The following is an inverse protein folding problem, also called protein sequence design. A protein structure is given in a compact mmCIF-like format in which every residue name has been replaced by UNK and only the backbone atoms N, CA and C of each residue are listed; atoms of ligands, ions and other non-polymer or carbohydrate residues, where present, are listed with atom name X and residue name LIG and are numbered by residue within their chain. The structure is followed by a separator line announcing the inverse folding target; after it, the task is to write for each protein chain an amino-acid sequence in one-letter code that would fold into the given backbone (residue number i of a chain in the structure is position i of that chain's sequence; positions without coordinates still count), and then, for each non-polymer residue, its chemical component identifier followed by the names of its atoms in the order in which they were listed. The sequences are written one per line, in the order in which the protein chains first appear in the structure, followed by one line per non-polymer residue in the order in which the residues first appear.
data_IF_861395264601
#
_entry.id   IF_861395264601
#
_cell.length_a   1.000
_cell.length_b   1.000
_cell.length_c   1.000
_cell.angle_alpha   90.00
_cell.angle_beta   90.00
_cell.angle_gamma   90.00
#
_symmetry.space_group_name_H-M   'P 1'
#
loop_
_entity.id
_entity.type
_entity.pdbx_description
1 polymer ?
#
# COMPACT_ATOMS: atom_id res chain seq x y z
N UNK A 1 10.99 -19.81 7.11
CA UNK A 1 10.02 -19.14 7.39
C UNK A 1 10.36 -17.73 7.44
N UNK A 2 11.49 -17.05 7.50
CA UNK A 2 12.52 -15.69 7.13
C UNK A 2 11.91 -15.23 5.53
N UNK A 3 11.57 -16.11 4.52
CA UNK A 3 11.73 -15.60 3.21
C UNK A 3 9.78 -15.20 3.32
N UNK A 4 8.89 -15.73 4.07
CA UNK A 4 7.62 -15.23 4.40
C UNK A 4 7.86 -13.25 4.73
N UNK A 5 8.68 -12.73 5.82
CA UNK A 5 8.82 -11.99 7.15
C UNK A 5 9.34 -10.79 6.10
N UNK A 6 10.13 -11.05 5.20
CA UNK A 6 11.07 -10.42 4.27
C UNK A 6 10.09 -9.97 3.25
N UNK A 7 8.85 -10.69 2.94
CA UNK A 7 7.80 -9.52 1.48
C UNK A 7 6.82 -9.17 2.21
N UNK A 8 6.38 -9.42 3.51
CA UNK A 8 5.74 -8.57 3.80
C UNK A 8 6.21 -7.63 4.61
N UNK A 9 7.12 -7.01 4.93
CA UNK A 9 7.70 -5.70 5.20
C UNK A 9 8.01 -4.89 3.98
N UNK A 10 8.18 -5.13 2.66
CA UNK A 10 8.03 -4.64 1.57
C UNK A 10 6.37 -4.53 1.31
N UNK A 11 5.33 -5.39 1.49
CA UNK A 11 4.04 -5.05 1.38
C UNK A 11 3.66 -3.98 2.57
N UNK A 12 3.78 -3.88 3.63
CA UNK A 12 4.18 -2.90 4.43
C UNK A 12 4.47 -1.35 4.15
N UNK A 13 5.15 -1.06 3.61
CA UNK A 13 6.68 -0.10 3.17
C UNK A 13 5.45 0.58 1.63
N UNK A 14 5.14 -0.35 1.17
CA UNK A 14 4.40 -0.19 0.02
C UNK A 14 3.20 0.61 0.10
N UNK A 15 2.23 0.10 1.14
CA UNK A 15 0.94 0.47 1.74
C UNK A 15 1.50 1.61 2.06
N UNK A 16 2.39 1.77 2.70
CA UNK A 16 2.35 3.25 3.80
C UNK A 16 2.67 4.12 2.52
N UNK A 17 3.38 4.12 1.02
CA UNK A 17 3.41 4.78 0.13
C UNK A 17 2.39 5.40 -0.66
N UNK A 18 1.73 4.39 -1.00
CA UNK A 18 0.14 4.26 -1.13
C UNK A 18 -0.56 5.28 0.33
N UNK A 19 -0.32 5.22 0.72
CA UNK A 19 -1.09 5.99 1.54
C UNK A 19 -0.93 7.43 1.86
N UNK A 20 0.45 7.53 2.19
CA UNK A 20 1.24 8.90 1.41
C UNK A 20 0.94 9.72 0.39
N UNK A 21 0.32 9.16 -0.78
CA UNK A 21 0.46 9.57 -2.14
C UNK A 21 -1.30 10.20 -2.08
N UNK A 22 -2.47 9.17 -1.73
CA UNK A 22 -3.76 9.62 -1.71
C UNK A 22 -4.23 10.58 -0.38
N UNK A 23 -3.68 11.12 0.34
CA UNK A 23 -3.82 12.25 1.11
C UNK A 23 -3.82 13.12 1.21
N UNK A 24 -3.68 13.75 -0.24
CA UNK A 24 -3.42 14.95 -1.20
C UNK A 24 -3.97 15.12 -1.88
N UNK A 25 -5.61 15.91 -1.77
CA UNK A 25 -6.22 15.98 -2.66
C UNK A 25 -7.77 16.65 -2.34
N UNK A 26 -8.02 17.87 -3.39
CA UNK A 26 -9.38 18.64 -3.25
C UNK A 26 -10.52 18.05 -3.64
N UNK A 27 -11.17 17.62 -2.33
CA UNK A 27 -12.50 16.78 -2.84
C UNK A 27 -13.06 16.28 -1.67
N UNK A 28 -14.17 16.60 -1.14
CA UNK A 28 -14.79 15.79 -0.24
C UNK A 28 -15.72 14.35 -0.49
N UNK A 29 -14.67 13.15 -0.50
CA UNK A 29 -15.03 12.28 -0.81
C UNK A 29 -14.96 11.04 0.29
N UNK A 30 -15.53 10.05 0.44
CA UNK A 30 -14.63 8.58 0.60
C UNK A 30 -15.04 7.43 0.02
N UNK A 31 -13.65 6.81 -0.30
CA UNK A 31 -13.15 5.64 -1.01
C UNK A 31 -12.71 4.12 -0.50
N UNK A 32 -13.77 3.12 -0.46
CA UNK A 32 -13.14 2.02 -0.40
C UNK A 32 -12.31 1.52 -0.85
N UNK A 33 -11.34 0.22 -0.39
CA UNK A 33 -10.32 -0.09 -1.36
C UNK A 33 -10.78 -1.79 -0.90
N UNK A 34 -9.98 -2.58 -1.71
CA UNK A 34 -9.27 -4.02 -1.62
C UNK A 34 -8.30 -3.76 -1.84
N UNK A 35 -7.61 -4.62 -1.16
CA UNK A 35 -6.12 -5.01 -0.92
C UNK A 35 -5.72 -6.92 -1.58
N UNK A 36 -5.12 -7.05 -2.42
CA UNK A 36 -4.57 -8.01 -2.91
C UNK A 36 -3.11 -8.22 -3.22
N UNK A 37 -2.78 -9.84 -2.70
CA UNK A 37 -1.42 -9.98 -2.98
C UNK A 37 -1.69 -11.36 -4.25
N UNK A 38 -0.72 -11.12 -4.86
CA UNK A 38 -0.50 -12.13 -5.79
C UNK A 38 1.36 -12.65 -6.02
N UNK A 39 1.42 -13.73 -5.21
CA UNK A 39 2.63 -14.43 -5.56
C UNK A 39 2.58 -15.03 -6.74
N UNK A 40 3.75 -15.40 -7.24
CA UNK A 40 4.16 -16.25 -8.85
C UNK A 40 5.44 -16.97 -8.52
N UNK A 41 5.51 -17.91 -8.68
CA UNK A 41 6.89 -18.97 -8.69
C UNK A 41 6.72 -19.72 -9.43
N UNK A 42 7.97 -20.84 -9.78
CA UNK A 42 7.90 -21.85 -10.72
C UNK A 42 7.22 -23.16 -10.52
N UNK A 43 6.82 -22.92 -8.87
CA UNK A 43 6.22 -24.14 -8.03
C UNK A 43 4.49 -23.12 -8.51
N UNK A 44 3.84 -22.25 -8.85
CA UNK A 44 2.76 -21.86 -8.80
C UNK A 44 2.47 -20.57 -8.73
N UNK A 45 0.96 -19.91 -8.53
CA UNK A 45 0.65 -18.95 -8.76
C UNK A 45 -0.20 -19.47 -7.12
N UNK A 46 -0.17 -18.00 -6.05
CA UNK A 46 -1.02 -17.81 -5.30
C UNK A 46 -1.54 -16.53 -4.60
N UNK A 47 -2.97 -16.34 -4.85
CA UNK A 47 -3.71 -15.17 -4.75
C UNK A 47 -4.25 -15.37 -3.10
N UNK A 48 -4.04 -14.20 -2.07
CA UNK A 48 -4.48 -13.75 -0.89
C UNK A 48 -4.84 -12.76 -1.02
N UNK A 49 -6.25 -12.42 -0.41
CA UNK A 49 -6.73 -11.24 -0.08
C UNK A 49 -6.00 -10.68 1.38
N UNK A 50 -5.52 -9.44 0.88
CA UNK A 50 -5.09 -8.96 2.36
C UNK A 50 -5.96 -7.77 3.06
N UNK A 51 -7.09 -7.76 2.81
CA UNK A 51 -8.07 -7.15 3.42
C UNK A 51 -8.52 -5.48 2.81
N UNK A 52 -9.19 -4.78 3.43
CA UNK A 52 -9.21 -3.33 2.80
C UNK A 52 -8.94 -2.01 3.41
N UNK A 53 -9.28 -0.81 2.80
CA UNK A 53 -8.48 0.40 3.34
C UNK A 53 -10.19 1.45 3.24
N UNK A 54 -10.10 1.72 3.88
CA UNK A 54 -11.49 3.13 3.70
C UNK A 54 -10.15 4.58 3.82
N UNK A 55 -10.88 4.78 3.08
CA UNK A 55 -9.85 6.86 2.69
C UNK A 55 -11.14 7.42 3.14
N UNK A 56 -10.89 8.45 3.45
CA UNK A 56 -11.97 9.73 3.43
C UNK A 56 -11.23 11.05 3.46
N UNK A 57 -10.95 12.02 2.34
CA UNK A 57 -10.87 12.84 1.80
C UNK A 57 -11.92 14.09 2.06
N UNK A 58 -11.24 14.72 2.84
CA UNK A 58 -12.28 16.10 3.20
C UNK A 58 -11.34 17.41 4.00
N UNK A 59 -11.84 18.48 4.72
CA UNK A 59 -11.84 19.06 5.34
C UNK A 59 -10.58 18.89 6.40
N UNK A 60 -10.63 17.62 6.87
CA UNK A 60 -9.61 16.42 7.41
C UNK A 60 -9.87 15.32 7.27
N UNK A 61 -9.12 14.30 6.84
CA UNK A 61 -8.17 13.41 6.37
C UNK A 61 -8.79 12.17 7.49
N UNK A 62 -9.30 10.82 7.26
CA UNK A 62 -9.05 9.61 7.95
C UNK A 62 -9.01 8.76 6.66
N UNK A 63 -8.52 7.57 7.85
CA UNK A 63 -8.00 6.58 7.10
C UNK A 63 -8.09 5.10 8.06
N UNK A 64 -9.35 4.42 7.85
CA UNK A 64 -8.96 3.19 8.38
C UNK A 64 -8.89 1.95 7.71
N UNK A 65 -7.59 1.16 8.06
CA UNK A 65 -7.27 -0.21 7.53
C UNK A 65 -7.52 -1.51 8.48
N UNK A 66 -7.86 -2.17 7.60
CA UNK A 66 -7.45 -4.01 8.03
C UNK A 66 -6.74 -4.60 7.16
N UNK A 67 -5.73 -5.02 7.44
CA UNK A 67 -4.81 -6.05 6.93
C UNK A 67 -5.00 -7.37 7.74
N UNK A 68 -4.57 -8.59 7.05
CA UNK A 68 -4.60 -9.42 7.27
C UNK A 68 -3.97 -10.59 6.72
N UNK A 69 -2.16 -11.02 7.28
CA UNK A 69 -1.80 -11.47 6.46
C UNK A 69 -0.51 -13.03 7.50
N UNK A 70 -0.34 -13.87 7.18
CA UNK A 70 -0.23 -14.84 8.32
C UNK A 70 -1.14 -15.47 8.88
N UNK A 71 -2.28 -15.04 9.32
CA UNK A 71 -2.99 -15.41 10.63
C UNK A 71 -2.75 -14.47 11.49
N UNK A 72 -2.47 -13.19 10.97
CA UNK A 72 -2.21 -11.91 12.22
C UNK A 72 -3.21 -10.99 11.78
N UNK A 73 -4.15 -10.29 12.38
CA UNK A 73 -5.09 -8.93 11.89
C UNK A 73 -4.18 -8.01 12.44
N UNK A 74 -3.91 -6.68 11.56
CA UNK A 74 -3.56 -5.37 11.62
C UNK A 74 -4.42 -4.62 11.46
N UNK A 75 -5.35 -3.48 12.43
CA UNK A 75 -6.13 -2.72 12.22
C UNK A 75 -4.77 -1.31 12.13
N UNK A 76 -5.50 -0.16 11.37
CA UNK A 76 -4.38 0.90 11.44
C UNK A 76 -5.54 1.57 11.47
N UNK A 77 -5.31 3.31 11.94
CA UNK A 77 -6.26 4.29 12.11
C UNK A 77 -5.48 5.26 11.83
N UNK A 78 -5.62 6.22 11.08
CA UNK A 78 -5.13 7.55 10.59
C UNK A 78 -5.98 8.59 10.59
N UNK A 79 -6.21 10.14 11.49
CA UNK A 79 -7.00 11.04 11.08
C UNK A 79 -5.93 12.37 11.44
N UNK A 80 -6.31 13.58 10.60
CA UNK A 80 -5.43 14.94 10.53
C UNK A 80 -6.84 15.40 11.42
N UNK A 81 -6.36 16.97 12.13
CA UNK A 81 -7.15 17.33 12.81
C UNK A 81 -6.11 19.00 13.21
N UNK A 82 -6.57 19.67 12.08
CA UNK A 82 -5.59 21.37 12.82
C UNK A 82 -4.28 21.14 12.82
N UNK A 83 -4.00 20.83 11.45
CA UNK A 83 -2.48 20.40 11.31
C UNK A 83 -1.63 19.28 11.58
N UNK A 84 -2.33 18.27 12.73
CA UNK A 84 -2.15 17.13 13.44
C UNK A 84 -2.81 16.28 12.90
N UNK A 85 -1.26 15.33 12.94
CA UNK A 85 -1.15 13.91 12.42
C UNK A 85 -1.57 13.04 13.64
N UNK A 86 -2.26 12.01 13.88
CA UNK A 86 -2.83 10.70 15.00
C UNK A 86 -2.92 9.68 14.25
N UNK A 87 -2.19 8.87 14.45
CA UNK A 87 -1.74 7.52 13.97
C UNK A 87 -1.95 6.55 15.18
N UNK A 88 -2.58 5.31 14.97
CA UNK A 88 -2.63 4.01 15.97
C UNK A 88 -2.64 2.95 14.99
N UNK A 89 -1.61 1.43 15.72
CA UNK A 89 -1.84 0.89 14.42
C UNK A 89 -2.28 -0.36 15.85
N UNK A 90 -3.12 -0.98 15.95
CA UNK A 90 -3.41 -2.35 16.52
C UNK A 90 -3.44 -3.60 16.11
N UNK A 91 -2.61 -5.00 17.06
CA UNK A 91 -2.00 -6.23 16.38
C UNK A 91 -2.82 -6.84 17.45
N UNK A 92 -3.34 -8.04 17.01
CA UNK A 92 -4.38 -8.95 18.76
C UNK A 92 -4.96 -8.26 19.66
N UNK A 93 -5.75 -7.10 19.41
CA UNK A 93 -5.90 -5.83 20.12
C UNK A 93 -5.04 -5.08 21.45
N UNK A 94 -3.92 -5.05 20.62
CA UNK A 94 -3.26 -4.13 21.74
C UNK A 94 -2.84 -2.86 20.56
N UNK A 95 -2.77 -1.79 20.71
CA UNK A 95 -2.49 -0.92 20.25
C UNK A 95 -1.44 -0.05 20.55
N UNK A 96 -0.40 0.48 19.46
CA UNK A 96 0.90 1.44 19.61
C UNK A 96 0.11 2.62 18.86
N UNK A 97 0.43 3.79 19.27
CA UNK A 97 0.32 5.26 19.41
C UNK A 97 1.86 5.69 18.73
N UNK A 98 1.71 6.92 17.34
CA UNK A 98 2.73 7.60 16.80
C UNK A 98 4.16 6.38 16.51
N UNK A 99 3.45 5.05 16.54
CA UNK A 99 4.32 3.84 15.47
C UNK A 99 5.14 4.74 14.65
N UNK A 100 6.41 4.82 14.76
CA UNK A 100 7.01 5.34 14.08
C UNK A 100 7.00 4.41 12.42
N UNK A 101 6.02 4.90 11.21
CA UNK A 101 5.59 4.04 10.69
C UNK A 101 6.69 4.34 9.44
N UNK A 102 7.91 5.01 9.12
CA UNK A 102 8.54 5.42 8.63
C UNK A 102 10.45 5.06 8.62
N UNK A 103 10.31 4.49 9.73
CA UNK A 103 11.75 4.07 10.08
C UNK A 103 13.11 3.18 10.14
N UNK A 104 12.17 1.95 9.77
CA UNK A 104 13.13 0.89 9.28
C UNK A 104 13.01 0.12 8.17
N UNK A 105 12.69 0.97 6.89
CA UNK A 105 13.29 0.28 5.25
C UNK A 105 13.10 0.99 4.69
N UNK A 106 14.37 1.38 4.27
CA UNK A 106 15.11 1.96 3.43
C UNK A 106 14.71 1.34 2.13
N UNK A 107 13.90 1.20 1.76
CA UNK A 107 13.36 0.57 0.29
C UNK A 107 13.44 1.86 -0.50
N UNK A 108 14.04 1.94 -1.58
CA UNK A 108 13.57 3.19 -2.28
C UNK A 108 13.57 2.82 -3.70
N UNK A 109 12.35 2.90 -4.24
CA UNK A 109 11.88 3.06 -5.32
C UNK A 109 12.75 3.62 -6.46
N UNK A 110 13.65 3.70 -7.05
CA UNK A 110 13.78 4.84 -8.29
C UNK A 110 13.17 4.88 -9.49
N UNK A 111 12.51 5.85 -9.65
CA UNK A 111 11.24 5.82 -10.59
C UNK A 111 12.36 6.10 -12.10
N UNK A 112 12.30 5.07 -12.64
CA UNK A 112 13.67 5.50 -14.01
C UNK A 112 12.36 5.98 -14.82
N UNK A 113 11.12 5.63 -15.10
CA UNK A 113 9.97 6.52 -16.11
C UNK A 113 8.74 6.06 -15.42
N UNK A 114 7.91 7.42 -15.74
CA UNK A 114 6.02 7.83 -14.91
C UNK A 114 5.97 8.45 -16.29
N UNK A 115 4.98 7.50 -17.03
CA UNK A 115 3.89 8.33 -18.36
C UNK A 115 2.80 8.04 -18.46
N UNK A 116 2.13 8.70 -18.86
CA UNK A 116 0.42 9.15 -18.99
C UNK A 116 0.51 7.89 -19.90
N UNK A 117 -0.18 6.56 -20.21
CA UNK A 117 0.44 5.59 -21.05
C UNK A 117 -2.00 5.53 -22.02
N UNK A 118 -2.71 5.75 -21.24
CA UNK A 118 -4.48 5.83 -21.51
C UNK A 118 -5.15 6.40 -20.83
N UNK A 119 -6.10 5.72 -21.08
CA UNK A 119 -7.42 6.04 -20.30
C UNK A 119 -7.87 4.89 -19.41
N UNK A 120 -8.70 5.27 -18.38
CA UNK A 120 -9.23 4.07 -17.75
C UNK A 120 -10.38 4.33 -17.19
N UNK A 121 -11.06 3.35 -17.38
CA UNK A 121 -13.05 3.27 -16.42
C UNK A 121 -13.03 2.21 -15.94
N UNK A 122 -13.30 2.81 -14.60
CA UNK A 122 -13.63 2.06 -13.39
C UNK A 122 -15.43 3.06 -12.11
N UNK A 123 -15.55 1.95 -12.35
CA UNK A 123 -16.88 2.26 -10.74
C UNK A 123 -17.75 3.46 -11.76
N UNK A 124 -17.33 3.74 -13.17
CA UNK A 124 -18.33 4.73 -13.81
C UNK A 124 -17.88 6.11 -13.80
N UNK A 125 -16.47 6.09 -13.50
CA UNK A 125 -15.54 7.43 -13.29
C UNK A 125 -14.75 6.99 -14.63
N UNK A 126 -13.83 7.96 -15.48
CA UNK A 126 -13.07 7.88 -16.65
C UNK A 126 -11.87 8.59 -15.94
N UNK A 127 -10.72 7.84 -15.88
CA UNK A 127 -9.25 8.55 -15.35
C UNK A 127 -8.47 8.37 -16.60
N UNK A 128 -7.06 8.65 -15.91
CA UNK A 128 -5.95 8.00 -16.19
C UNK A 128 -5.21 7.44 -16.38
N UNK A 129 -4.60 6.31 -17.18
CA UNK A 129 -3.76 5.23 -16.35
C UNK A 129 -2.17 5.78 -16.51
N UNK A 130 -1.43 5.96 -15.39
CA UNK A 130 -0.11 6.21 -15.12
C UNK A 130 0.87 4.87 -15.12
N UNK A 131 1.42 4.73 -15.84
CA UNK A 131 2.90 3.80 -15.59
C UNK A 131 3.77 3.84 -15.08
N UNK A 132 4.54 3.69 -14.45
CA UNK A 132 6.06 3.47 -13.64
C UNK A 132 6.53 2.59 -13.31
N UNK A 133 7.87 2.74 -13.75
CA UNK A 133 9.18 1.58 -14.05
C UNK A 133 9.89 2.30 -13.80
N UNK A 134 10.42 0.72 -12.59
CA UNK A 134 12.06 1.34 -12.06
C UNK A 134 12.52 0.08 -11.16
N UNK A 135 13.68 0.51 -10.54
CA UNK A 135 14.59 -0.25 -10.16
C UNK A 135 14.37 0.03 -8.37
N UNK A 136 14.38 -1.03 -7.59
CA UNK A 136 14.28 -1.27 -6.01
C UNK A 136 15.55 -0.90 -5.57
N UNK A 137 16.37 -0.08 -5.20
CA UNK A 137 17.37 -0.35 -4.43
C UNK A 137 16.75 -1.23 -3.18
N UNK A 138 16.96 -2.29 -3.33
CA UNK A 138 16.64 -3.27 -2.11
C UNK A 138 17.72 -3.50 -0.22
N UNK A 139 18.69 -1.88 -0.59
CA UNK A 139 19.61 -1.74 0.06
C UNK A 139 20.57 -2.92 1.29
N UNK A 140 20.41 -2.70 2.31
CA UNK A 140 20.96 -4.43 3.66
C UNK A 140 20.36 -5.57 2.97
N UNK A 141 19.02 -5.54 2.45
CA UNK A 141 18.43 -6.83 1.57
C UNK A 141 18.97 -7.60 0.91
N UNK A 142 19.73 -6.97 -0.30
CA UNK A 142 20.39 -7.04 -1.18
C UNK A 142 22.15 -7.82 -0.69
N UNK A 143 22.51 -6.72 0.42
CA UNK A 143 23.50 -7.21 1.06
C UNK A 143 23.44 -8.57 1.92
N UNK A 144 22.32 -8.77 2.83
CA UNK A 144 22.11 -9.92 3.28
C UNK A 144 21.65 -11.15 2.38
N UNK A 145 21.38 -10.92 1.14
CA UNK A 145 20.89 -12.54 0.08
C UNK A 145 22.47 -12.82 -0.51
N UNK A 146 22.98 -11.91 -0.84
CA UNK A 146 24.43 -11.89 -1.22
C UNK A 146 25.31 -12.43 -0.01
N UNK A 147 25.48 -12.13 1.04
CA UNK A 147 26.31 -12.84 2.21
C UNK A 147 25.62 -14.35 2.37
N UNK A 148 24.56 -14.88 1.60
CA UNK A 148 23.79 -16.47 1.59
C UNK A 148 24.12 -16.70 0.59
N UNK A 149 25.25 -16.05 -0.63
CA UNK A 149 25.16 -16.98 -1.84
C UNK A 149 24.13 -16.40 -2.52
N UNK A 150 23.29 -15.39 -2.46
CA UNK A 150 21.73 -15.38 -3.23
C UNK A 150 22.33 -13.73 -3.90
N UNK A 151 22.19 -13.73 -4.97
CA UNK A 151 21.84 -12.71 -5.93
C UNK A 151 20.56 -12.30 -6.02
N UNK A 152 19.96 -11.12 -5.40
CA UNK A 152 18.95 -10.56 -5.46
C UNK A 152 18.84 -9.34 -6.24
N UNK A 153 17.89 -9.05 -7.35
CA UNK A 153 17.73 -8.31 -7.68
C UNK A 153 15.85 -8.07 -8.12
N UNK A 154 15.54 -6.67 -7.75
CA UNK A 154 14.24 -6.59 -7.96
C UNK A 154 13.85 -5.25 -8.62
N UNK A 155 13.17 -5.47 -10.25
CA UNK A 155 12.52 -4.87 -10.60
C UNK A 155 11.13 -4.41 -10.43
N UNK A 156 10.72 -2.91 -10.39
CA UNK A 156 9.30 -2.91 -10.44
C UNK A 156 8.95 -2.12 -11.38
N UNK A 157 7.30 -2.75 -11.72
CA UNK A 157 6.19 -2.27 -12.67
C UNK A 157 5.22 -1.73 -12.01
N UNK A 158 4.49 -0.30 -11.68
CA UNK A 158 3.60 -0.42 -11.65
C UNK A 158 2.30 0.70 -12.42
N UNK A 159 1.37 0.65 -12.39
CA UNK A 159 0.15 1.05 -13.05
C UNK A 159 -0.83 1.69 -12.17
N UNK A 160 -1.02 2.76 -12.52
CA UNK A 160 -2.63 3.42 -11.62
C UNK A 160 -3.40 4.28 -12.39
N UNK A 161 -4.65 3.55 -11.62
CA UNK A 161 -5.73 4.87 -12.93
C UNK A 161 -6.34 5.74 -11.64
N UNK A 162 -6.02 6.77 -12.34
CA UNK A 162 -6.85 8.08 -11.61
C UNK A 162 -7.58 9.04 -12.25
N UNK A 163 -8.30 10.00 -11.32
CA UNK A 163 -9.36 10.53 -11.72
C UNK A 163 -9.33 11.69 -10.85
N UNK A 164 -8.44 12.75 -11.01
CA UNK A 164 -7.67 13.83 -10.57
C UNK A 164 -7.08 12.93 -9.40
N UNK A 165 -7.20 13.07 -8.07
CA UNK A 165 -6.33 12.49 -6.96
C UNK A 165 -7.24 11.59 -5.99
N UNK A 166 -8.48 10.76 -7.02
CA UNK A 166 -8.77 9.48 -6.58
C UNK A 166 -8.27 8.76 -7.53
N UNK A 167 -7.78 7.58 -6.79
CA UNK A 167 -7.17 6.20 -7.05
C UNK A 167 -8.48 5.58 -7.03
N UNK A 168 -8.56 5.32 -8.52
CA UNK A 168 -9.46 4.20 -8.99
C UNK A 168 -8.76 2.63 -8.49
N UNK A 169 -7.64 2.20 -9.23
CA UNK A 169 -7.24 1.11 -8.54
C UNK A 169 -5.55 1.59 -9.03
N UNK A 170 -4.80 0.81 -8.55
CA UNK A 170 -3.67 0.40 -8.57
C UNK A 170 -2.97 -1.15 -8.47
N UNK A 171 -1.90 -1.38 -9.36
CA UNK A 171 -1.18 -2.68 -9.73
C UNK A 171 0.32 -2.35 -9.49
N UNK A 172 1.00 -3.25 -8.96
CA UNK A 172 2.61 -2.88 -8.58
C UNK A 172 3.11 -4.50 -8.46
N UNK A 173 3.92 -4.92 -9.53
CA UNK A 173 4.39 -5.92 -9.36
C UNK A 173 5.80 -5.83 -9.59
N UNK A 174 6.45 -6.71 -8.58
CA UNK A 174 8.07 -6.72 -8.09
C UNK A 174 8.24 -8.28 -8.73
N UNK A 175 9.64 -8.06 -9.33
CA UNK A 175 10.00 -9.66 -10.10
C UNK A 175 11.54 -9.67 -9.53
N UNK A 176 11.72 -10.62 -8.83
CA UNK A 176 12.87 -10.89 -8.16
C UNK A 176 13.27 -12.10 -8.95
N UNK A 177 14.80 -11.95 -8.88
CA UNK A 177 15.66 -13.32 -9.78
C UNK A 177 16.08 -13.80 -7.99
N UNK A 178 16.37 -14.87 -8.27
CA UNK A 178 16.63 -16.05 -7.28
C UNK A 178 17.14 -17.18 -7.88
N UNK A 179 18.80 -17.02 -7.79
CA UNK A 179 19.77 -18.09 -8.48
C UNK A 179 18.82 -18.49 -10.08
N UNK A 180 18.66 -17.24 -11.20
CA UNK A 180 17.96 -17.45 -12.39
C UNK A 180 16.23 -17.95 -11.96
N UNK A 181 15.80 -18.43 -11.41
CA UNK A 181 14.60 -18.11 -11.06
C UNK A 181 13.80 -17.70 -10.61
N UNK A 182 13.10 -16.69 -11.28
CA UNK A 182 11.46 -15.92 -10.91
C UNK A 182 10.74 -16.23 -10.44
N UNK A 183 10.98 -15.26 -9.02
CA UNK A 183 9.53 -15.03 -8.59
C UNK A 183 8.79 -13.62 -8.85
N UNK A 184 7.81 -13.17 -8.59
CA UNK A 184 7.21 -11.79 -8.39
C UNK A 184 6.06 -12.03 -7.56
N UNK A 185 6.03 -10.90 -6.75
CA UNK A 185 4.65 -10.36 -6.64
C UNK A 185 3.95 -9.11 -6.88
N UNK A 186 2.54 -9.31 -6.89
CA UNK A 186 1.63 -8.26 -7.43
C UNK A 186 0.62 -7.81 -6.34
N UNK A 187 0.98 -6.44 -5.92
CA UNK A 187 0.19 -6.04 -5.09
C UNK A 187 -1.01 -4.67 -6.07
N UNK A 188 -1.97 -5.19 -5.48
CA UNK A 188 -3.60 -4.47 -6.17
C UNK A 188 -4.33 -4.17 -5.17
N UNK A 189 -4.51 -3.07 -5.70
CA UNK A 189 -5.38 -2.04 -5.52
C UNK A 189 -6.52 -2.01 -5.65
N UNK A 190 -7.75 -1.86 -5.42
CA UNK A 190 -8.79 -1.75 -6.22
C UNK A 190 -10.06 -0.96 -5.14
N UNK A 191 -10.11 0.47 -5.76
CA UNK A 191 -11.69 0.81 -5.44
C UNK A 191 -12.79 -0.30 -5.76
N UNK A 192 -13.62 -0.53 -4.59
CA UNK A 192 -14.59 -1.10 -4.81
C UNK A 192 -16.16 -0.12 -4.52
N UNK A 193 -15.79 1.07 -3.95
CA UNK A 193 -17.05 2.11 -3.51
C UNK A 193 -16.55 3.45 -3.61
N UNK A 194 -17.21 4.55 -4.28
CA UNK A 194 -16.68 5.63 -3.91
C UNK A 194 -18.24 6.86 -3.90
N UNK A 195 -18.07 7.29 -2.29
CA UNK A 195 -19.00 8.55 -1.81
C UNK A 195 -18.98 9.17 -1.35
N UNK A 196 -19.80 10.10 -0.64
CA UNK A 196 -19.61 11.03 0.09
C UNK A 196 -18.57 10.96 1.23
N UNK A 197 -17.84 11.88 1.65
CA UNK A 197 -17.28 11.80 3.04
C UNK A 197 -18.78 12.17 4.29
N UNK A 198 -17.79 11.03 5.22
CA UNK A 198 -18.47 10.92 5.89
C UNK A 198 -17.80 12.05 7.76
N UNK A 199 -18.11 12.86 8.06
CA UNK A 199 -17.96 13.71 9.31
C UNK A 199 -17.92 12.74 10.43
N UNK A 200 -19.20 11.85 10.60
CA UNK A 200 -19.38 10.97 11.87
C UNK A 200 -18.49 9.73 11.66
N UNK A 201 -17.80 9.71 10.70
CA UNK A 201 -17.18 8.42 10.36
C UNK A 201 -15.21 9.12 10.89
N UNK A 202 -15.10 10.06 10.17
CA UNK A 202 -14.07 10.53 10.84
C UNK A 202 -13.87 11.01 12.15
N UNK A 203 -14.76 11.38 12.79
CA UNK A 203 -14.78 11.34 14.30
C UNK A 203 -14.52 10.41 15.33
N UNK A 204 -14.69 9.06 14.69
CA UNK A 204 -14.92 7.66 14.79
C UNK A 204 -13.42 7.62 15.01
N UNK A 205 -12.90 7.39 13.34
CA UNK A 205 -11.10 7.30 13.17
C UNK A 205 -10.76 7.77 13.96
N UNK A 206 -10.74 9.54 14.32
CA UNK A 206 -9.97 10.13 14.79
C UNK A 206 -9.67 9.78 16.06
N UNK A 207 -10.61 9.51 17.31
CA UNK A 207 -11.25 9.05 18.67
C UNK A 207 -10.46 7.29 18.49
N UNK A 208 -10.79 6.60 17.81
CA UNK A 208 -9.57 5.53 17.61
C UNK A 208 -8.12 5.97 17.24
N UNK A 209 -7.61 6.26 16.47
CA UNK A 209 -6.06 7.38 16.68
C UNK A 209 -5.46 7.72 17.88
N UNK A 210 -6.65 8.61 18.53
CA UNK A 210 -6.13 9.42 19.92
C UNK A 210 -6.30 8.59 21.08
N UNK A 211 -7.26 7.37 21.04
CA UNK A 211 -7.34 6.33 22.36
C UNK A 211 -6.87 5.13 22.73
N UNK A 212 -6.30 4.51 21.27
CA UNK A 212 -5.63 3.52 21.34
C UNK A 212 -4.33 3.77 21.76
#
# INVERSE_FOLDING_TARGET
MFKRILLVGVAVAVLLVLLALFSQGPGHYEANYTLTLVFTSPGGSQRMDLGWILLGTGSENYTMAVIRFSGAEIQVFYATEKDKEYAAVCIAGYCARDAPLQREMDLRFKVRKMDVVGKCRHLGYEGEIVRLEGEYDLGLLSAIAKSQGVTLNATGEGEACFVGNLLLWAREKYIFTVNEEKASIEFVINATRVGSYSAERYREVLNKAKSS
#
